data_IF_718337855931
#
_entry.id   IF_718337855931
#
_cell.length_a   1.000
_cell.length_b   1.000
_cell.length_c   1.000
_cell.angle_alpha   90.00
_cell.angle_beta   90.00
_cell.angle_gamma   90.00
#
_symmetry.space_group_name_H-M   'P 1'
#
loop_
_entity.id
_entity.type
_entity.pdbx_description
1 polymer ?
#
# COMPACT_ATOMS: atom_id res chain seq x y z
N UNK A 1 29.06 -11.08 11.91
CA UNK A 1 27.92 -12.01 11.10
C UNK A 1 28.41 -11.79 9.60
N UNK A 2 28.72 -12.72 9.03
CA UNK A 2 28.37 -12.60 7.87
C UNK A 2 26.98 -12.53 6.86
N UNK A 3 26.90 -11.36 6.63
CA UNK A 3 25.62 -11.10 5.91
C UNK A 3 25.70 -11.25 4.63
N UNK A 4 25.34 -12.43 4.21
CA UNK A 4 25.31 -13.15 2.75
C UNK A 4 24.34 -11.58 1.99
N UNK A 5 24.97 -10.94 1.19
CA UNK A 5 24.35 -10.22 0.23
C UNK A 5 22.86 -10.14 -0.32
N UNK A 6 22.12 -9.72 -0.23
CA UNK A 6 20.58 -10.05 -0.56
C UNK A 6 20.37 -9.46 -2.08
N UNK A 7 20.31 -10.46 -3.24
CA UNK A 7 20.22 -10.34 -4.60
C UNK A 7 18.58 -9.80 -4.99
N UNK A 8 17.94 -8.62 -5.57
CA UNK A 8 16.81 -8.43 -5.72
C UNK A 8 16.74 -8.15 -7.24
N UNK A 9 15.28 -8.55 -7.86
CA UNK A 9 15.26 -8.70 -9.44
C UNK A 9 14.19 -7.71 -9.10
N UNK A 10 13.77 -6.84 -10.00
CA UNK A 10 13.01 -6.03 -10.45
C UNK A 10 12.05 -6.64 -11.57
N UNK A 11 10.70 -6.45 -11.62
CA UNK A 11 9.68 -6.57 -12.91
C UNK A 11 9.54 -5.08 -13.06
N UNK A 12 9.24 -4.29 -14.15
CA UNK A 12 8.94 -3.01 -14.17
C UNK A 12 10.25 -2.06 -14.33
N UNK A 13 9.99 -0.82 -14.47
CA UNK A 13 10.75 0.22 -15.46
C UNK A 13 10.68 1.60 -14.72
N UNK A 14 9.08 1.59 -14.49
CA UNK A 14 8.50 2.67 -14.17
C UNK A 14 8.92 3.59 -12.77
N UNK A 15 8.42 4.99 -12.74
CA UNK A 15 8.27 5.68 -11.34
C UNK A 15 8.76 4.82 -10.49
N UNK A 16 7.63 3.81 -9.89
CA UNK A 16 7.54 2.84 -8.26
C UNK A 16 8.50 1.93 -8.35
N UNK A 17 8.60 1.22 -9.74
CA UNK A 17 10.12 0.30 -9.65
C UNK A 17 11.47 1.28 -9.54
N UNK A 18 11.67 2.52 -9.89
CA UNK A 18 12.73 3.50 -9.29
C UNK A 18 13.05 3.59 -7.93
N UNK A 19 11.75 4.06 -7.33
CA UNK A 19 11.61 4.37 -6.26
C UNK A 19 11.88 3.25 -4.97
N UNK A 20 11.30 1.84 -5.42
CA UNK A 20 11.62 0.51 -4.90
C UNK A 20 13.02 0.55 -5.04
N UNK A 21 13.61 0.69 -6.38
CA UNK A 21 15.49 0.30 -6.48
C UNK A 21 16.03 1.20 -5.21
N UNK A 22 15.81 2.16 -5.38
CA UNK A 22 16.28 3.80 -4.49
C UNK A 22 16.23 3.25 -3.29
N UNK A 23 15.19 2.75 -2.60
CA UNK A 23 14.85 2.74 -1.16
C UNK A 23 15.68 1.29 -0.41
N UNK A 24 15.87 0.13 -1.42
CA UNK A 24 16.02 -0.81 -1.32
C UNK A 24 17.46 -0.84 -1.17
N UNK A 25 18.19 -0.37 -2.25
CA UNK A 25 19.85 -0.32 -2.31
C UNK A 25 20.25 0.67 -1.34
N UNK A 26 19.53 1.32 -0.73
CA UNK A 26 20.08 2.23 0.40
C UNK A 26 20.61 1.03 1.38
N UNK A 27 20.17 -0.24 1.87
CA UNK A 27 20.50 -0.71 2.76
C UNK A 27 21.49 -1.83 2.50
N UNK A 28 22.45 -1.61 3.88
CA UNK A 28 23.98 -2.65 3.05
C UNK A 28 23.74 -3.81 2.93
N UNK A 29 24.27 -4.37 1.81
CA UNK A 29 24.25 -5.49 1.58
C UNK A 29 23.25 -6.20 0.65
N UNK A 30 22.90 -5.09 0.46
CA UNK A 30 21.12 -5.14 -0.51
C UNK A 30 21.72 -4.91 -2.33
N UNK A 31 22.21 -5.59 -3.34
CA UNK A 31 22.02 -5.54 -4.64
C UNK A 31 21.06 -5.54 -5.63
N UNK A 32 20.78 -4.77 -6.51
CA UNK A 32 19.71 -4.90 -7.37
C UNK A 32 20.72 -5.74 -9.08
N UNK A 33 20.44 -7.32 -8.95
CA UNK A 33 20.98 -7.58 -10.27
C UNK A 33 20.19 -7.94 -11.31
N UNK A 34 18.63 -8.05 -11.50
CA UNK A 34 18.39 -7.76 -12.94
C UNK A 34 17.13 -7.05 -12.63
N UNK A 35 16.70 -6.53 -14.03
CA UNK A 35 15.35 -5.68 -14.05
C UNK A 35 15.12 -6.23 -15.98
N UNK A 36 13.34 -6.50 -15.40
CA UNK A 36 12.81 -7.39 -16.72
C UNK A 36 11.87 -6.18 -17.03
N UNK A 37 11.87 -4.95 -18.13
CA UNK A 37 10.56 -4.40 -18.37
C UNK A 37 10.35 -4.43 -19.71
N UNK A 38 9.00 -4.20 -20.28
CA UNK A 38 8.91 -3.74 -21.50
C UNK A 38 9.11 -2.43 -22.49
N UNK A 39 9.70 -1.24 -21.37
CA UNK A 39 10.39 -0.42 -22.52
C UNK A 39 11.70 -0.51 -21.61
N UNK A 40 12.65 -1.26 -22.60
CA UNK A 40 13.51 -1.65 -22.72
C UNK A 40 14.55 -0.29 -22.30
N UNK A 41 14.67 0.68 -22.99
CA UNK A 41 15.14 2.05 -22.71
C UNK A 41 14.96 2.46 -21.42
N UNK A 42 13.90 2.57 -20.84
CA UNK A 42 13.82 2.70 -19.40
C UNK A 42 14.44 1.48 -18.05
N UNK A 43 14.50 0.61 -19.00
CA UNK A 43 15.18 -1.12 -17.98
C UNK A 43 16.23 -0.45 -18.21
N UNK A 44 17.01 -0.42 -19.27
CA UNK A 44 18.56 -0.07 -19.46
C UNK A 44 19.16 1.52 -18.69
N UNK A 45 18.29 2.31 -18.41
CA UNK A 45 18.80 3.53 -17.51
C UNK A 45 18.23 3.26 -16.28
N UNK A 46 17.22 2.66 -15.95
CA UNK A 46 16.88 1.53 -14.33
C UNK A 46 18.46 0.84 -14.26
N UNK A 47 18.75 -0.13 -14.52
CA UNK A 47 20.04 -0.82 -14.87
C UNK A 47 21.25 -0.14 -14.64
N UNK A 48 21.24 0.78 -15.62
CA UNK A 48 22.43 1.12 -15.42
C UNK A 48 23.32 1.99 -14.23
N UNK A 49 21.95 2.43 -13.57
CA UNK A 49 22.08 3.30 -12.18
C UNK A 49 22.62 2.04 -10.81
N UNK A 50 21.92 1.36 -10.99
CA UNK A 50 22.84 0.00 -10.21
C UNK A 50 23.40 -1.09 -10.47
N UNK A 51 23.98 -1.14 -11.96
CA UNK A 51 25.18 -2.10 -12.38
C UNK A 51 24.25 -3.87 -12.59
N UNK A 52 22.78 -3.64 -12.72
CA UNK A 52 22.19 -4.86 -13.42
C UNK A 52 22.37 -5.31 -14.63
N UNK A 53 21.72 -5.97 -14.52
CA UNK A 53 21.36 -6.68 -15.94
C UNK A 53 20.11 -6.63 -16.55
N UNK A 54 19.58 -6.36 -17.66
CA UNK A 54 18.63 -6.44 -18.26
C UNK A 54 17.71 -7.61 -19.01
N UNK A 55 16.86 -7.56 -18.82
CA UNK A 55 16.35 -8.97 -19.39
C UNK A 55 15.04 -9.13 -20.15
N UNK A 56 14.93 -9.79 -21.40
CA UNK A 56 13.85 -9.45 -22.28
C UNK A 56 12.40 -10.40 -21.67
N UNK A 57 13.13 -11.39 -20.81
CA UNK A 57 11.80 -12.75 -20.08
C UNK A 57 12.21 -12.82 -18.39
N UNK A 58 11.17 -12.89 -18.07
CA UNK A 58 10.88 -13.02 -16.60
C UNK A 58 11.64 -14.33 -15.86
N UNK A 59 11.21 -15.54 -17.22
CA UNK A 59 11.94 -16.75 -17.04
C UNK A 59 13.62 -16.39 -17.07
N UNK A 60 13.91 -16.14 -17.83
CA UNK A 60 15.50 -15.66 -18.24
C UNK A 60 16.29 -15.04 -16.76
N UNK A 61 15.08 -13.82 -16.45
CA UNK A 61 15.88 -13.30 -15.23
C UNK A 61 15.90 -14.24 -13.69
N UNK A 62 14.85 -15.27 -14.01
CA UNK A 62 15.04 -15.83 -12.51
C UNK A 62 15.90 -17.14 -12.98
N UNK A 63 16.14 -17.61 -13.82
CA UNK A 63 17.13 -18.59 -13.93
C UNK A 63 18.82 -18.04 -14.23
N UNK A 64 18.96 -16.86 -14.12
CA UNK A 64 20.04 -16.25 -14.59
C UNK A 64 20.40 -15.30 -13.46
N UNK A 65 20.03 -14.51 -12.28
CA UNK A 65 20.48 -13.90 -11.57
C UNK A 65 20.36 -14.32 -10.04
N UNK A 66 19.83 -15.42 -9.45
CA UNK A 66 19.45 -16.22 -8.30
C UNK A 66 18.80 -15.12 -7.17
N UNK A 67 17.96 -14.27 -7.86
CA UNK A 67 17.95 -13.53 -6.60
C UNK A 67 16.32 -13.90 -5.38
N UNK A 68 16.85 -13.30 -4.23
CA UNK A 68 16.05 -13.61 -3.31
C UNK A 68 14.92 -13.37 -3.48
N UNK A 69 14.46 -12.09 -4.18
CA UNK A 69 13.36 -11.64 -4.15
C UNK A 69 13.06 -10.66 -5.25
N UNK A 70 11.63 -10.83 -5.96
CA UNK A 70 11.59 -9.66 -7.18
C UNK A 70 10.32 -9.23 -6.29
N UNK A 71 10.56 -8.07 -7.11
CA UNK A 71 9.89 -6.63 -6.96
C UNK A 71 8.95 -6.15 -8.05
N UNK A 72 7.76 -6.34 -7.90
CA UNK A 72 6.71 -6.27 -9.04
C UNK A 72 6.33 -4.98 -8.90
N UNK A 73 6.77 -4.14 -10.04
CA UNK A 73 6.07 -2.55 -10.15
C UNK A 73 5.99 -2.05 -11.55
N UNK A 74 4.69 -2.79 -11.76
CA UNK A 74 3.97 -2.59 -13.26
C UNK A 74 2.74 -1.79 -13.24
N UNK A 75 2.32 -1.62 -14.93
CA UNK A 75 1.04 -0.85 -14.55
C UNK A 75 -0.27 -1.80 -14.12
N UNK A 76 -1.34 -1.29 -14.05
CA UNK A 76 -2.29 -1.93 -13.03
C UNK A 76 -2.84 -3.15 -14.38
N UNK A 77 -3.26 -2.87 -15.46
CA UNK A 77 -3.48 -3.51 -16.65
C UNK A 77 -2.86 -4.75 -17.38
N UNK A 78 -1.29 -4.68 -16.20
CA UNK A 78 -0.49 -5.78 -16.93
C UNK A 78 0.25 -6.76 -15.81
N UNK A 79 -0.86 -6.32 -14.98
CA UNK A 79 -0.29 -7.11 -13.62
C UNK A 79 -0.97 -8.55 -13.33
N UNK A 80 -1.61 -8.56 -13.93
CA UNK A 80 -2.30 -10.18 -13.90
C UNK A 80 -1.57 -11.14 -15.00
N UNK A 81 -1.16 -10.76 -15.84
CA UNK A 81 -0.47 -11.62 -17.18
C UNK A 81 0.68 -11.39 -16.41
N UNK A 82 1.54 -10.45 -15.47
CA UNK A 82 2.84 -10.56 -15.12
C UNK A 82 2.86 -11.44 -14.14
N UNK A 83 1.92 -11.12 -12.63
CA UNK A 83 1.85 -12.25 -11.64
C UNK A 83 1.32 -13.52 -12.10
N UNK A 84 0.94 -13.86 -13.22
CA UNK A 84 1.30 -15.75 -13.58
C UNK A 84 2.24 -16.25 -13.75
N UNK A 85 3.51 -15.01 -14.49
CA UNK A 85 4.62 -15.98 -14.87
C UNK A 85 5.86 -15.57 -13.88
N UNK A 86 5.49 -14.59 -12.42
CA UNK A 86 6.19 -14.43 -11.51
C UNK A 86 5.74 -15.51 -10.65
N UNK A 87 4.78 -16.07 -10.26
CA UNK A 87 4.15 -17.02 -9.59
C UNK A 87 4.38 -18.38 -10.10
N UNK A 88 4.87 -18.66 -11.44
CA UNK A 88 5.60 -19.46 -12.25
C UNK A 88 6.90 -20.19 -11.22
N UNK A 89 7.30 -18.99 -10.51
CA UNK A 89 8.55 -18.77 -10.07
C UNK A 89 9.41 -19.07 -8.39
N UNK A 90 10.19 -19.59 -7.86
CA UNK A 90 9.88 -19.70 -6.21
C UNK A 90 10.53 -18.56 -5.75
N UNK A 91 10.11 -17.41 -6.08
CA UNK A 91 10.93 -16.36 -5.25
C UNK A 91 10.06 -15.99 -4.43
N UNK A 92 10.54 -15.02 -3.51
CA UNK A 92 10.19 -14.07 -2.19
C UNK A 92 9.03 -13.06 -3.35
N UNK A 93 8.08 -12.58 -2.95
CA UNK A 93 7.66 -11.32 -4.26
C UNK A 93 7.13 -10.06 -3.24
N UNK A 94 7.60 -8.74 -3.56
CA UNK A 94 6.77 -7.49 -3.49
C UNK A 94 5.77 -7.17 -4.20
N UNK A 95 4.87 -7.07 -4.21
CA UNK A 95 4.13 -6.58 -5.37
C UNK A 95 3.76 -5.08 -4.79
N UNK A 96 3.62 -4.45 -5.91
CA UNK A 96 3.00 -3.29 -5.99
C UNK A 96 1.50 -3.11 -5.69
N UNK A 97 0.56 -2.08 -5.04
CA UNK A 97 -0.64 -1.92 -5.09
C UNK A 97 -1.12 -1.33 -6.54
N UNK A 98 -2.57 -1.54 -7.11
CA UNK A 98 -3.89 -2.75 -6.38
C UNK A 98 -2.91 -4.04 -6.63
N UNK A 99 -3.55 -5.01 -6.17
CA UNK A 99 -3.49 -6.47 -6.58
C UNK A 99 -4.51 -6.97 -7.58
N UNK A 100 -5.24 -6.38 -7.62
CA UNK A 100 -6.13 -6.39 -8.94
C UNK A 100 -7.15 -5.05 -8.67
N UNK A 101 -7.77 -5.01 -9.58
CA UNK A 101 -8.58 -3.43 -10.12
C UNK A 101 -10.17 -3.72 -9.59
N UNK A 102 -10.42 -4.97 -9.23
CA UNK A 102 -11.64 -5.70 -8.35
C UNK A 102 -11.22 -6.87 -7.53
N UNK A 103 -12.24 -7.31 -6.77
CA UNK A 103 -12.18 -7.73 -5.65
C UNK A 103 -12.07 -9.26 -6.23
N UNK A 104 -12.76 -10.15 -7.50
CA UNK A 104 -12.57 -10.85 -7.94
C UNK A 104 -10.65 -10.87 -8.66
N UNK A 105 -10.11 -10.10 -9.18
CA UNK A 105 -9.03 -9.97 -9.64
C UNK A 105 -8.37 -10.03 -8.48
N UNK A 106 -8.03 -9.34 -7.78
CA UNK A 106 -7.64 -9.35 -6.45
C UNK A 106 -7.89 -10.99 -6.01
N UNK A 107 -8.70 -11.81 -5.54
CA UNK A 107 -8.95 -13.42 -4.88
C UNK A 107 -7.93 -14.03 -6.32
N UNK A 108 -8.28 -13.45 -7.45
CA UNK A 108 -7.79 -14.70 -8.52
C UNK A 108 -5.70 -14.72 -7.99
N UNK A 109 -5.48 -13.40 -7.91
CA UNK A 109 -3.78 -12.85 -7.23
C UNK A 109 -3.52 -14.06 -5.89
N UNK A 110 -4.70 -13.89 -5.05
CA UNK A 110 -4.49 -14.68 -3.57
C UNK A 110 -4.29 -16.17 -4.08
N UNK A 111 -4.89 -16.65 -5.19
CA UNK A 111 -5.65 -18.06 -5.66
C UNK A 111 -4.15 -18.40 -5.95
N UNK A 112 -3.63 -17.73 -7.35
CA UNK A 112 -2.41 -17.66 -7.85
C UNK A 112 -0.75 -17.92 -7.41
N UNK A 113 -1.20 -16.86 -5.85
CA UNK A 113 0.16 -17.09 -5.08
C UNK A 113 0.33 -18.11 -4.32
N UNK A 114 -0.56 -19.12 -3.86
CA UNK A 114 -0.66 -19.93 -2.90
C UNK A 114 0.37 -21.07 -2.75
N UNK A 115 1.19 -20.92 -1.79
CA UNK A 115 1.93 -21.64 -0.80
C UNK A 115 3.16 -20.62 -1.16
N UNK A 116 3.33 -19.08 -1.52
CA UNK A 116 4.24 -18.52 -1.73
C UNK A 116 4.48 -17.34 -0.79
N UNK A 117 5.27 -16.91 -0.61
CA UNK A 117 5.92 -15.37 0.17
C UNK A 117 5.74 -14.34 -0.81
N UNK A 118 4.61 -13.60 -0.16
CA UNK A 118 3.87 -12.67 -1.38
C UNK A 118 3.46 -11.11 0.05
N UNK A 119 4.79 -10.00 -0.40
CA UNK A 119 3.78 -9.37 0.37
C UNK A 119 3.55 -7.69 -0.29
N UNK A 120 2.52 -6.95 0.18
CA UNK A 120 2.20 -5.93 -1.13
C UNK A 120 2.84 -4.29 -0.35
N UNK A 121 2.85 -3.67 -1.48
CA UNK A 121 3.67 -2.33 -1.05
C UNK A 121 2.41 -1.49 -0.39
N UNK A 122 1.86 -1.19 0.38
CA UNK A 122 0.63 -0.52 1.06
C UNK A 122 1.45 0.49 1.80
N UNK A 123 2.22 1.21 1.36
CA UNK A 123 3.71 2.16 2.16
C UNK A 123 2.87 2.74 2.83
N UNK A 124 1.71 3.20 3.10
CA UNK A 124 1.20 3.99 4.37
C UNK A 124 1.05 3.77 5.33
N UNK A 125 0.86 2.33 5.27
CA UNK A 125 1.49 1.54 7.11
C UNK A 125 2.95 1.72 7.64
N UNK A 126 4.02 1.95 6.73
CA UNK A 126 5.21 2.08 6.66
C UNK A 126 5.45 3.99 6.87
N UNK A 127 4.87 4.83 6.86
CA UNK A 127 4.91 5.79 6.87
C UNK A 127 5.31 6.47 8.98
N UNK A 128 6.36 7.08 8.64
CA UNK A 128 6.71 7.68 9.96
C UNK A 128 5.91 8.13 10.94
N UNK A 129 4.88 8.95 10.18
CA UNK A 129 3.67 9.85 10.98
C UNK A 129 2.57 8.43 11.03
N UNK A 130 2.48 7.02 9.96
CA UNK A 130 1.64 6.68 11.16
C UNK A 130 2.11 5.52 11.88
N UNK A 131 3.25 5.57 12.18
CA UNK A 131 4.46 4.69 12.88
C UNK A 131 4.03 5.48 14.10
N UNK A 132 4.43 6.82 14.48
CA UNK A 132 4.20 7.68 15.36
C UNK A 132 2.88 7.21 15.97
N UNK A 133 1.81 7.46 15.30
CA UNK A 133 0.31 7.57 15.69
C UNK A 133 0.47 6.09 16.18
N UNK A 134 0.53 4.97 15.60
CA UNK A 134 0.47 3.87 16.31
C UNK A 134 1.25 3.91 17.99
N UNK A 135 2.13 4.68 18.20
CA UNK A 135 3.17 4.45 19.72
C UNK A 135 1.94 5.60 20.39
N UNK A 136 1.49 6.54 19.90
CA UNK A 136 0.20 7.15 20.91
C UNK A 136 -0.76 6.38 21.40
N UNK A 137 -1.04 5.85 20.64
CA UNK A 137 -2.48 4.80 20.76
C UNK A 137 -2.05 3.61 21.45
N UNK A 138 -2.29 3.59 22.66
CA UNK A 138 -2.40 2.37 23.91
C UNK A 138 -3.15 1.48 23.55
N UNK A 139 -3.04 0.22 23.46
CA UNK A 139 -3.98 -1.30 23.65
C UNK A 139 -5.60 -0.51 24.77
N UNK A 140 -5.11 -0.43 25.75
CA UNK A 140 -5.93 0.09 26.91
C UNK A 140 -6.88 0.63 26.78
N UNK A 141 -6.63 1.98 26.26
CA UNK A 141 -7.07 3.54 26.12
C UNK A 141 -8.45 3.67 25.46
N UNK A 142 -9.42 2.62 25.91
CA UNK A 142 -11.02 2.31 25.50
C UNK A 142 -11.27 2.21 23.99
N UNK A 143 -12.40 2.34 23.73
CA UNK A 143 -12.56 2.25 21.90
C UNK A 143 -12.20 3.57 21.21
N UNK A 144 -11.76 3.37 19.77
CA UNK A 144 -11.23 4.22 19.28
C UNK A 144 -12.23 4.82 18.17
N UNK A 145 -12.66 5.71 17.89
CA UNK A 145 -12.76 6.60 16.89
C UNK A 145 -12.02 6.94 15.65
N UNK A 146 -12.20 6.49 14.38
CA UNK A 146 -10.93 6.28 13.61
C UNK A 146 -11.85 6.98 11.77
N UNK A 147 -11.60 8.43 11.82
CA UNK A 147 -12.31 9.23 10.96
C UNK A 147 -11.08 9.32 10.07
N UNK A 148 -11.78 8.89 8.56
CA UNK A 148 -10.73 9.02 7.04
C UNK A 148 -11.64 9.74 6.28
N UNK A 149 -10.49 10.79 6.13
CA UNK A 149 -11.20 12.04 4.51
C UNK A 149 -10.47 11.24 3.80
N UNK A 150 -11.06 11.17 2.57
CA UNK A 150 -10.48 10.90 1.21
C UNK A 150 -11.40 11.44 -0.12
N UNK A 151 -10.11 12.48 -0.10
CA UNK A 151 -10.39 13.17 -1.79
C UNK A 151 -10.08 12.32 -2.76
N UNK A 152 -11.12 12.30 -3.69
CA UNK A 152 -10.52 11.38 -5.16
C UNK A 152 -11.05 12.37 -6.26
N UNK A 153 -9.95 12.01 -7.24
CA UNK A 153 -10.48 13.20 -8.46
C UNK A 153 -10.51 11.71 -9.88
N UNK A 154 -11.02 11.41 -10.60
CA UNK A 154 -11.05 10.66 -11.79
C UNK A 154 -10.98 11.62 -13.13
N UNK A 155 -11.53 12.83 -12.99
CA UNK A 155 -11.29 13.35 -14.36
C UNK A 155 -9.69 14.01 -14.28
N UNK A 156 -8.87 14.07 -12.95
CA UNK A 156 -7.70 14.29 -12.75
C UNK A 156 -6.68 12.98 -13.61
N UNK A 157 -7.82 11.57 -13.17
CA UNK A 157 -7.21 10.55 -13.00
C UNK A 157 -6.92 10.22 -14.69
N UNK A 158 -8.04 10.36 -15.34
CA UNK A 158 -7.99 10.38 -16.56
C UNK A 158 -7.27 11.36 -17.49
N UNK A 159 -7.23 12.36 -17.35
CA UNK A 159 -6.33 13.76 -17.63
C UNK A 159 -4.65 13.35 -17.84
N UNK A 160 -4.32 12.74 -16.86
CA UNK A 160 -3.21 11.90 -16.82
C UNK A 160 -2.92 11.14 -17.52
N UNK A 161 -3.50 10.42 -18.00
CA UNK A 161 -3.23 9.35 -18.87
C UNK A 161 -3.81 8.06 -18.39
N UNK A 162 -4.70 7.51 -17.15
CA UNK A 162 -4.95 6.25 -16.76
C UNK A 162 -5.76 5.70 -17.67
N UNK A 163 -5.87 4.43 -18.02
CA UNK A 163 -6.54 3.89 -18.61
C UNK A 163 -8.26 3.66 -18.33
N UNK A 164 -9.47 3.94 -19.09
CA UNK A 164 -10.35 4.04 -18.15
C UNK A 164 -10.73 2.97 -17.24
N UNK A 165 -10.49 1.27 -17.49
CA UNK A 165 -11.16 0.52 -16.60
C UNK A 165 -10.04 0.99 -15.25
N UNK A 166 -9.22 1.22 -14.99
CA UNK A 166 -8.05 1.90 -13.96
C UNK A 166 -9.02 3.17 -13.25
N UNK A 167 -9.68 4.06 -14.42
CA UNK A 167 -10.14 5.20 -13.33
C UNK A 167 -11.74 4.64 -13.17
N UNK A 168 -11.97 3.97 -13.89
CA UNK A 168 -13.50 3.01 -13.41
C UNK A 168 -13.77 2.17 -12.11
N UNK A 169 -12.19 1.86 -11.71
CA UNK A 169 -11.85 1.28 -10.31
C UNK A 169 -11.21 2.14 -9.43
N UNK A 170 -10.93 2.96 -9.80
CA UNK A 170 -9.76 4.12 -8.93
C UNK A 170 -10.11 3.78 -7.90
N UNK A 171 -11.67 3.59 -6.59
CA UNK A 171 -11.68 3.43 -5.33
C UNK A 171 -10.38 2.14 -5.01
N UNK A 172 -10.30 1.06 -5.78
CA UNK A 172 -9.32 -0.17 -5.67
C UNK A 172 -7.95 0.21 -5.89
N UNK A 173 -7.34 1.12 -7.27
CA UNK A 173 -6.29 1.74 -7.28
C UNK A 173 -6.06 2.74 -6.30
N UNK A 174 -6.27 3.58 -5.99
CA UNK A 174 -6.26 5.03 -4.79
C UNK A 174 -7.15 4.96 -3.61
N UNK A 175 -8.40 5.08 -3.44
CA UNK A 175 -8.78 5.04 -2.47
C UNK A 175 -8.43 3.48 -1.10
N UNK A 176 -8.00 2.61 -1.81
CA UNK A 176 -7.36 1.50 -0.66
C UNK A 176 -6.64 1.94 0.17
N UNK A 177 -5.63 3.17 -0.39
CA UNK A 177 -4.55 3.70 0.49
C UNK A 177 -4.78 4.20 1.78
N UNK A 178 -6.41 4.77 2.11
CA UNK A 178 -6.85 5.94 2.93
C UNK A 178 -7.76 4.86 4.14
N UNK A 179 -8.75 3.60 2.93
CA UNK A 179 -9.48 2.88 3.25
C UNK A 179 -8.73 1.50 4.44
N UNK A 180 -7.39 1.41 3.93
CA UNK A 180 -6.40 0.35 4.82
C UNK A 180 -5.82 1.42 6.45
N UNK A 181 -6.28 2.33 6.75
CA UNK A 181 -5.93 2.72 7.77
C UNK A 181 -7.13 2.67 9.09
N UNK A 182 -8.26 1.73 8.28
CA UNK A 182 -8.95 0.83 9.46
C UNK A 182 -8.57 -0.29 9.38
N UNK A 183 -7.90 -1.37 9.17
CA UNK A 183 -7.24 -1.98 9.60
C UNK A 183 -5.72 -1.54 10.49
N UNK A 184 -5.05 -0.50 9.89
CA UNK A 184 -4.26 0.00 10.67
C UNK A 184 -4.16 0.49 11.89
N UNK A 185 -5.04 1.05 12.14
CA UNK A 185 -6.12 1.98 13.64
C UNK A 185 -7.20 1.12 13.96
N UNK A 186 -7.71 0.46 13.52
CA UNK A 186 -8.63 -0.26 14.42
C UNK A 186 -8.45 -2.09 14.90
N UNK A 187 -8.91 -2.51 16.00
CA UNK A 187 -8.60 -3.27 16.59
C UNK A 187 -9.66 -4.81 16.50
N UNK A 188 -9.43 -5.56 16.14
CA UNK A 188 -10.25 -6.64 15.83
C UNK A 188 -10.62 -6.60 14.67
N UNK A 189 -12.30 -7.83 14.21
CA UNK A 189 -13.17 -7.60 12.66
C UNK A 189 -14.01 -5.98 12.64
N UNK A 190 -13.59 -6.13 11.80
CA UNK A 190 -14.78 -5.39 11.23
C UNK A 190 -16.40 -5.74 11.00
N UNK A 191 -16.91 -5.79 11.79
CA UNK A 191 -18.78 -6.82 11.72
C UNK A 191 -19.14 -6.21 10.72
N UNK A 192 -19.55 -4.76 11.16
CA UNK A 192 -20.58 -3.72 9.86
C UNK A 192 -19.98 -3.37 8.74
N UNK A 193 -20.71 -2.64 7.77
CA UNK A 193 -20.51 -1.63 7.53
C UNK A 193 -21.97 -0.96 6.92
N UNK A 194 -22.34 0.21 7.18
CA UNK A 194 -23.81 1.18 7.28
C UNK A 194 -23.54 2.44 6.10
N UNK A 195 -23.99 2.29 5.24
CA UNK A 195 -23.77 3.51 4.16
C UNK A 195 -25.30 4.73 4.60
N UNK A 196 -24.63 5.88 5.36
CA UNK A 196 -25.49 7.55 5.42
C UNK A 196 -25.68 7.54 4.16
N UNK A 197 -24.57 7.72 2.99
CA UNK A 197 -24.70 8.22 1.58
C UNK A 197 -23.75 7.39 0.92
N UNK A 198 -24.95 5.92 -0.03
CA UNK A 198 -23.87 4.94 -0.41
C UNK A 198 -22.94 5.43 -1.77
N UNK A 199 -22.17 4.84 -2.23
CA UNK A 199 -21.69 5.60 -3.74
C UNK A 199 -22.56 5.12 -4.66
N UNK A 200 -22.64 5.94 -5.52
CA UNK A 200 -23.18 6.04 -6.78
C UNK A 200 -22.70 6.46 -8.30
N UNK A 201 -22.31 5.63 -8.75
CA UNK A 201 -21.52 5.70 -10.22
C UNK A 201 -21.55 6.21 -11.24
N UNK A 202 -22.84 6.47 -11.53
CA UNK A 202 -23.11 6.83 -12.43
C UNK A 202 -23.18 8.75 -11.90
N UNK A 203 -23.31 9.07 -10.63
CA UNK A 203 -22.97 10.49 -10.43
C UNK A 203 -22.16 10.05 -9.12
N UNK A 204 -20.79 10.22 -9.10
CA UNK A 204 -19.49 10.42 -8.18
C UNK A 204 -19.16 11.13 -7.56
N UNK A 205 -19.94 11.56 -6.31
CA UNK A 205 -20.38 12.97 -5.28
C UNK A 205 -19.23 12.80 -4.42
N UNK A 206 -20.26 12.13 -3.78
CA UNK A 206 -20.00 11.59 -2.10
C UNK A 206 -20.54 10.23 -1.48
N UNK A 207 -19.66 9.71 -0.53
CA UNK A 207 -19.56 8.75 -0.25
C UNK A 207 -19.54 8.68 1.64
N UNK A 208 -20.49 8.38 2.19
CA UNK A 208 -20.89 8.50 3.53
C UNK A 208 -20.54 6.99 4.18
N UNK A 209 -19.53 6.22 5.30
CA UNK A 209 -19.74 5.14 5.81
C UNK A 209 -19.22 5.19 7.11
N UNK A 210 -20.46 4.26 7.76
CA UNK A 210 -19.57 3.45 9.34
C UNK A 210 -18.94 2.27 9.09
N UNK A 211 -18.46 2.41 10.21
CA UNK A 211 -17.78 0.99 10.47
C UNK A 211 -18.02 0.68 11.73
N UNK A 212 -18.53 -0.75 12.21
CA UNK A 212 -18.52 -1.39 13.59
C UNK A 212 -17.39 -2.38 13.69
N UNK A 213 -16.50 -2.66 14.41
CA UNK A 213 -15.38 -3.35 14.97
C UNK A 213 -16.42 -4.22 16.06
N UNK A 214 -15.72 -5.47 16.33
CA UNK A 214 -15.83 -6.47 17.45
C UNK A 214 -15.23 -6.24 19.01
N UNK A 215 -14.02 -4.82 18.33
CA UNK A 215 -13.40 -4.66 19.72
C UNK A 215 -14.00 -3.67 20.18
N UNK A 216 -15.21 -3.00 20.12
CA UNK A 216 -16.17 -1.81 20.00
C UNK A 216 -15.69 -0.37 19.42
N UNK A 217 -14.34 -0.59 18.87
CA UNK A 217 -13.80 0.70 17.76
C UNK A 217 -14.85 1.00 16.47
N UNK A 218 -15.01 2.04 16.73
CA UNK A 218 -15.88 2.86 15.28
C UNK A 218 -15.15 3.34 14.32
N UNK A 219 -15.39 2.98 12.86
CA UNK A 219 -14.59 3.77 11.57
C UNK A 219 -15.83 4.70 11.01
N UNK A 220 -15.30 5.97 10.71
CA UNK A 220 -16.07 6.70 9.34
C UNK A 220 -15.47 7.07 8.59
N UNK A 221 -15.65 6.46 7.27
CA UNK A 221 -15.29 7.17 5.88
C UNK A 221 -16.17 8.02 5.50
N UNK A 222 -15.13 9.48 4.77
CA UNK A 222 -15.95 10.53 4.53
C UNK A 222 -14.87 10.59 2.52
N UNK A 223 -15.94 10.30 1.67
CA UNK A 223 -15.01 10.21 0.41
C UNK A 223 -15.95 11.49 -0.08
N UNK A 224 -14.91 12.48 -0.72
CA UNK A 224 -15.40 13.94 -1.90
C UNK A 224 -14.26 13.07 -3.35
N UNK A 225 -15.42 12.87 -4.39
CA UNK A 225 -14.75 12.79 -5.56
C UNK A 225 -15.09 13.76 -6.63
N UNK A 226 -13.83 14.16 -6.99
CA UNK A 226 -13.77 15.06 -8.26
C UNK A 226 -14.27 16.55 -7.76
N UNK A 227 -14.37 16.86 -6.33
CA UNK A 227 -14.35 17.93 -5.31
C UNK A 227 -12.74 18.22 -4.38
N UNK A 228 -13.04 19.38 -4.17
CA UNK A 228 -11.92 20.20 -3.07
C UNK A 228 -11.70 18.82 -1.69
N UNK A 229 -10.78 18.52 -1.09
CA UNK A 229 -10.74 17.68 -0.01
C UNK A 229 -9.40 17.44 0.56
N UNK A 230 -9.42 17.26 1.61
CA UNK A 230 -7.84 16.53 2.31
C UNK A 230 -8.08 14.91 2.07
N UNK A 231 -6.52 14.28 1.87
CA UNK A 231 -6.36 13.16 2.60
C UNK A 231 -6.12 13.21 3.92
N UNK A 232 -6.72 12.71 4.95
CA UNK A 232 -6.61 13.26 6.41
C UNK A 232 -6.99 11.82 7.23
N UNK A 233 -6.24 11.21 8.09
CA UNK A 233 -7.11 10.52 9.17
C UNK A 233 -6.82 11.05 10.70
N UNK A 234 -7.67 10.62 11.47
CA UNK A 234 -7.84 10.89 12.93
C UNK A 234 -8.14 9.95 13.37
N UNK A 235 -7.54 9.53 14.81
CA UNK A 235 -7.78 8.40 15.75
C UNK A 235 -7.73 8.95 17.03
N UNK A 236 -9.06 8.83 17.82
CA UNK A 236 -8.91 9.18 18.70
C UNK A 236 -9.79 7.92 19.93
N UNK A 237 -8.91 8.28 21.18
CA UNK A 237 -9.42 7.17 21.89
C UNK A 237 -9.63 8.34 23.41
N UNK A 238 -9.86 7.99 24.54
CA UNK A 238 -10.08 8.40 25.52
C UNK A 238 -8.72 9.36 26.41
N UNK A 239 -7.82 9.15 25.46
CA UNK A 239 -6.70 9.87 26.48
C UNK A 239 -5.88 10.95 25.52
N UNK A 240 -5.91 10.44 23.77
CA UNK A 240 -5.13 11.17 22.81
C UNK A 240 -6.06 11.14 21.46
N UNK A 241 -5.71 12.33 20.78
CA UNK A 241 -6.19 12.38 19.22
C UNK A 241 -5.08 12.38 18.77
N UNK A 242 -4.68 11.10 17.67
CA UNK A 242 -4.22 11.87 16.64
C UNK A 242 -4.57 12.06 15.27
N UNK A 243 -3.72 12.98 14.47
CA UNK A 243 -3.78 13.49 13.45
C UNK A 243 -3.11 13.53 12.51
N UNK A 244 -3.42 12.92 11.23
CA UNK A 244 -2.67 12.84 9.90
C UNK A 244 -3.35 13.87 8.93
N UNK A 245 -2.26 14.96 8.69
CA UNK A 245 -2.68 16.16 7.64
C UNK A 245 -2.19 16.68 7.43
N UNK A 246 -1.09 16.77 5.70
CA UNK A 246 -1.13 15.89 4.90
C UNK A 246 -0.53 14.37 6.05
N UNK A 247 -1.00 13.00 5.33
CA UNK A 247 -0.25 11.67 5.71
C UNK A 247 0.54 11.60 6.25
N UNK A 248 1.83 12.63 5.75
CA UNK A 248 3.21 12.49 6.38
C UNK A 248 3.10 12.96 7.27
N UNK A 249 2.43 13.97 8.01
CA UNK A 249 2.58 14.71 9.11
C UNK A 249 1.82 14.14 10.25
N UNK A 250 2.19 14.25 11.62
CA UNK A 250 1.32 14.04 12.61
C UNK A 250 1.15 15.05 13.63
N UNK A 251 0.10 15.38 14.24
CA UNK A 251 -0.54 16.23 15.41
C UNK A 251 -0.87 15.31 16.05
N UNK A 252 -0.71 15.43 17.57
CA UNK A 252 -1.33 15.06 19.03
C UNK A 252 -2.17 16.04 19.77
N UNK A 253 -2.95 15.27 20.56
CA UNK A 253 -3.42 16.38 21.43
C UNK A 253 -4.13 15.46 22.54
N UNK A 254 -3.58 15.92 23.83
CA UNK A 254 -4.28 15.25 24.65
C UNK A 254 -5.66 15.59 25.86
N UNK A 255 -5.96 14.64 26.57
CA UNK A 255 -6.75 14.81 27.31
C UNK A 255 -6.76 15.87 27.84
N UNK A 256 -7.44 16.76 28.16
CA UNK A 256 -7.30 18.23 28.70
C UNK A 256 -6.23 18.80 28.15
N UNK A 257 -5.92 19.34 26.87
CA UNK A 257 -4.70 19.97 26.09
C UNK A 257 -6.13 21.01 25.36
N UNK A 258 -5.61 22.21 24.57
CA UNK A 258 -6.55 22.68 24.03
C UNK A 258 -5.68 22.67 22.48
N UNK A 259 -4.86 22.67 22.51
CA UNK A 259 -3.42 22.74 21.23
C UNK A 259 -3.26 21.51 21.05
N UNK A 260 -2.29 21.18 19.71
CA UNK A 260 -2.39 20.17 18.90
C UNK A 260 -0.74 20.25 18.51
N UNK A 261 0.36 19.47 18.97
CA UNK A 261 1.42 18.87 19.52
C UNK A 261 1.72 18.41 17.97
N UNK A 262 2.73 18.91 16.99
CA UNK A 262 3.36 18.49 15.93
C UNK A 262 4.67 17.87 16.33
N UNK A 263 4.52 16.28 15.57
CA UNK A 263 5.97 15.65 16.18
C UNK A 263 6.29 15.75 14.78
N UNK A 264 8.08 15.31 15.03
CA UNK A 264 8.91 15.81 13.61
C UNK A 264 8.72 14.40 12.95
N UNK A 265 8.66 14.89 11.40
CA UNK A 265 9.18 13.73 10.38
C UNK A 265 10.20 12.65 10.28
N UNK A 266 10.43 11.55 10.58
CA UNK A 266 11.55 11.00 9.56
C UNK A 266 12.32 11.46 8.73
N UNK A 267 13.46 11.81 8.63
CA UNK A 267 13.98 12.45 7.37
C UNK A 267 13.69 11.75 6.38
N UNK A 268 14.03 10.35 6.30
CA UNK A 268 13.78 9.08 5.64
C UNK A 268 12.15 9.17 4.78
N UNK A 269 11.12 9.65 5.45
CA UNK A 269 10.15 9.75 4.36
C UNK A 269 10.39 11.54 3.77
N UNK A 270 11.36 12.08 3.78
CA UNK A 270 11.36 13.17 3.26
C UNK A 270 12.98 13.01 2.19
N UNK A 271 13.97 12.06 2.35
CA UNK A 271 14.91 11.51 1.30
C UNK A 271 14.18 10.17 0.08
N UNK A 272 13.45 9.55 1.06
CA UNK A 272 12.61 8.78 -0.12
C UNK A 272 11.66 8.95 0.01
N UNK A 273 10.76 8.51 -1.42
CA UNK A 273 9.20 8.05 -1.33
C UNK A 273 8.60 8.03 0.06
N UNK A 274 7.88 8.23 0.45
CA UNK A 274 7.30 8.12 1.87
C UNK A 274 7.17 6.99 2.23
N UNK A 275 7.28 6.15 3.43
CA UNK A 275 7.51 4.68 3.76
C UNK A 275 8.17 4.15 3.09
N UNK A 276 8.95 4.00 1.97
CA UNK A 276 9.52 2.87 1.08
C UNK A 276 10.63 2.43 1.73
N UNK A 277 11.26 2.94 2.68
CA UNK A 277 13.03 2.95 2.63
C UNK A 277 12.30 2.03 4.15
N UNK A 278 11.59 2.25 5.01
CA UNK A 278 11.31 1.32 6.05
C UNK A 278 10.56 0.13 5.84
N UNK A 279 9.44 0.02 4.71
CA UNK A 279 8.95 -0.79 3.79
C UNK A 279 10.06 -2.04 3.72
N UNK A 280 10.73 -1.37 2.55
CA UNK A 280 12.27 -1.62 2.37
C UNK A 280 12.88 -2.71 3.46
N UNK A 281 13.00 -2.14 4.45
CA UNK A 281 13.69 -2.66 5.84
C UNK A 281 12.57 -3.70 5.83
N UNK A 282 11.97 -3.56 6.25
CA UNK A 282 10.19 -4.73 7.12
C UNK A 282 10.44 -5.83 5.98
N UNK A 283 11.17 -5.72 4.48
CA UNK A 283 11.10 -6.72 4.10
C UNK A 283 12.56 -7.63 3.73
N UNK A 284 13.55 -7.13 4.20
CA UNK A 284 14.54 -7.46 4.50
C UNK A 284 14.74 -8.37 5.64
N UNK A 285 13.83 -7.70 6.79
CA UNK A 285 14.02 -8.65 7.82
C UNK A 285 12.87 -9.91 7.87
N UNK A 286 12.34 -9.84 6.97
CA UNK A 286 11.26 -10.91 6.64
C UNK A 286 11.93 -11.83 6.05
N UNK A 287 12.72 -11.83 4.72
CA UNK A 287 13.70 -12.40 4.62
C UNK A 287 14.61 -13.31 5.13
N UNK A 288 15.37 -12.28 6.00
CA UNK A 288 15.91 -12.99 7.39
C UNK A 288 14.67 -13.88 8.17
N UNK A 289 13.61 -14.11 7.92
CA UNK A 289 13.01 -15.18 8.62
C UNK A 289 12.51 -14.24 10.42
N UNK A 290 12.41 -12.78 9.87
CA UNK A 290 12.08 -12.22 11.69
C UNK A 290 10.54 -11.94 11.10
N UNK A 291 9.43 -11.32 12.32
CA UNK A 291 7.90 -10.63 11.76
C UNK A 291 8.07 -9.30 11.58
N UNK A 292 7.30 -8.89 10.69
CA UNK A 292 7.34 -6.86 10.30
C UNK A 292 5.57 -6.88 10.25
N UNK A 293 5.41 -5.61 10.44
CA UNK A 293 3.91 -5.12 9.54
C UNK A 293 4.12 -5.00 8.11
N UNK A 294 4.96 -5.23 7.21
CA UNK A 294 4.92 -6.19 6.27
C UNK A 294 3.75 -6.45 5.80
N UNK A 295 2.70 -5.38 5.15
CA UNK A 295 1.41 -6.35 4.43
C UNK A 295 1.56 -7.35 3.58
N UNK A 296 0.76 -8.70 4.43
CA UNK A 296 0.68 -9.99 3.35
C UNK A 296 0.23 -9.31 2.11
N UNK A 297 -0.30 -10.36 1.33
CA UNK A 297 -1.12 -10.69 0.06
C UNK A 297 -2.18 -10.51 1.19
N UNK A 298 -2.90 -11.57 1.75
CA UNK A 298 -3.90 -12.23 2.86
C UNK A 298 -4.72 -10.43 3.02
N UNK A 299 -3.49 -9.58 3.72
CA UNK A 299 -4.17 -8.57 4.26
C UNK A 299 -4.58 -7.75 3.32
N UNK A 300 -4.01 -7.43 2.40
CA UNK A 300 -4.09 -6.43 0.90
C UNK A 300 -5.34 -6.88 0.44
N UNK A 301 -5.63 -8.26 0.26
CA UNK A 301 -7.00 -8.87 -0.03
C UNK A 301 -7.94 -8.39 1.13
N UNK A 302 -7.99 -8.23 2.30
CA UNK A 302 -9.31 -8.00 3.70
C UNK A 302 -9.06 -6.16 3.11
N UNK A 303 -8.27 -5.53 2.86
CA UNK A 303 -8.33 -4.37 2.53
C UNK A 303 -8.88 -3.79 1.43
N UNK A 304 -9.13 -4.94 0.39
CA UNK A 304 -9.84 -4.79 -0.73
C UNK A 304 -10.88 -5.30 -1.18
N UNK A 305 -11.40 -5.99 0.23
CA UNK A 305 -13.14 -6.93 0.57
C UNK A 305 -13.61 -5.35 1.46
N UNK A 306 -13.03 -4.96 2.01
CA UNK A 306 -13.23 -3.60 2.86
C UNK A 306 -13.64 -2.59 1.90
N UNK A 307 -12.47 -2.23 0.61
CA UNK A 307 -13.00 -1.27 -0.77
C UNK A 307 -14.24 -1.54 -0.88
N UNK A 308 -14.35 -2.77 -1.20
CA UNK A 308 -15.97 -3.50 -1.92
C UNK A 308 -16.77 -3.16 -0.89
N UNK A 309 -16.72 -3.36 0.43
CA UNK A 309 -18.21 -3.33 1.16
C UNK A 309 -18.33 -1.76 1.19
N UNK A 310 -17.44 -1.11 1.30
CA UNK A 310 -17.51 0.43 1.75
C UNK A 310 -17.88 1.37 0.37
N UNK A 311 -17.80 0.62 -1.01
CA UNK A 311 -18.21 1.17 -1.92
C UNK A 311 -19.42 0.61 -2.43
N UNK A 312 -20.38 -0.79 -1.65
CA UNK A 312 -21.02 -1.66 -1.80
C UNK A 312 -20.48 -2.56 -3.46
N UNK A 313 -19.58 -2.86 -3.92
CA UNK A 313 -19.20 -3.58 -4.62
C UNK A 313 -19.42 -4.74 -4.95
N UNK A 314 -19.30 -5.24 -3.60
CA UNK A 314 -19.44 -6.91 -2.81
C UNK A 314 -19.58 -8.28 -3.88
N UNK A 315 -20.56 -7.42 -4.78
CA UNK A 315 -21.15 -8.74 -6.14
C UNK A 315 -21.06 -8.62 -7.26
N UNK A 316 -20.10 -7.51 -7.42
CA UNK A 316 -19.42 -7.45 -9.02
C UNK A 316 -18.82 -8.14 -9.15
N UNK A 317 -19.39 -8.94 -10.15
CA UNK A 317 -18.85 -10.43 -10.50
C UNK A 317 -17.43 -9.85 -11.58
#
# INVERSE_FOLDING_TARGET
MNTSEIKIALVGAGYMASEHARALNAWPGVRIVGICGRARQRAEALAAAYGAEVFDSIDKMYSTTEADVVVVAVNELSMATVFEQVFAHRWAVLLEKPVGLNLSATRRTVEMARGRRVWVALNRRAFSATRAALEQLLPDSGPRLISVLDQQNMTDAAGIGHPAEVVENWMFANSIHLIDYFRTFGRGRIVEVRHAEPWRAEAPRHLLATLQFDSGDIGVYQAVWDGPGPWAVAVTDQRVRVELRPLERIAIQRRGERRHTELPADARDSDFKPGLHRLAGWLLEELAGGHTPLPTLHEALESTELVARIYGLEQVR
#
